data_IF_657487888754
#
_entry.id   IF_657487888754
#
_cell.length_a   1.000
_cell.length_b   1.000
_cell.length_c   1.000
_cell.angle_alpha   90.00
_cell.angle_beta   90.00
_cell.angle_gamma   90.00
#
_symmetry.space_group_name_H-M   'P 1'
#
loop_
_entity.id
_entity.type
_entity.pdbx_description
1 polymer ?
#
# COMPACT_ATOMS: atom_id res chain seq x y z
N UNK A 1 41.61 -3.63 24.27
CA UNK A 1 42.11 -2.50 24.83
C UNK A 1 42.47 -2.24 26.41
N UNK A 2 42.02 -2.58 27.63
CA UNK A 2 42.43 -2.28 28.66
C UNK A 2 43.74 -3.12 29.16
N UNK A 3 43.66 -4.42 29.20
CA UNK A 3 44.48 -5.22 28.84
C UNK A 3 45.56 -4.79 28.25
N UNK A 4 46.00 -4.25 27.23
CA UNK A 4 47.38 -3.75 26.64
C UNK A 4 47.09 -1.95 26.88
N UNK A 5 46.69 -1.69 27.88
CA UNK A 5 47.12 -0.29 28.49
C UNK A 5 47.48 -0.55 29.67
N UNK A 6 46.88 -1.36 30.42
CA UNK A 6 47.68 -1.93 31.60
C UNK A 6 48.84 -2.63 31.08
N UNK A 7 49.33 -3.50 30.48
CA UNK A 7 50.52 -3.82 29.86
C UNK A 7 51.33 -3.05 29.24
N UNK A 8 51.51 -1.89 29.06
CA UNK A 8 51.76 -1.01 28.74
C UNK A 8 52.00 -0.64 26.91
N UNK A 9 51.36 -1.58 26.53
CA UNK A 9 51.25 -1.46 24.58
C UNK A 9 50.75 -1.24 23.89
N UNK A 10 49.72 -0.20 24.45
CA UNK A 10 48.94 1.01 23.85
C UNK A 10 48.87 2.39 24.99
N UNK A 11 48.60 3.36 24.41
CA UNK A 11 48.68 4.92 25.42
C UNK A 11 47.30 4.87 25.76
N UNK A 12 47.05 5.17 27.15
CA UNK A 12 46.08 5.82 27.56
C UNK A 12 44.68 6.15 27.39
N UNK A 13 44.86 7.01 26.53
CA UNK A 13 43.82 7.84 25.42
C UNK A 13 43.58 6.79 24.60
N UNK A 14 43.45 5.58 24.18
CA UNK A 14 42.71 4.65 23.42
C UNK A 14 41.84 3.84 24.55
N UNK A 15 42.43 4.00 25.68
CA UNK A 15 41.00 3.52 26.41
C UNK A 15 40.07 3.57 26.64
N UNK A 16 39.98 5.65 26.69
CA UNK A 16 39.02 6.55 26.99
C UNK A 16 38.46 6.40 25.36
N UNK A 17 38.96 6.10 24.28
CA UNK A 17 38.14 6.51 23.04
C UNK A 17 37.14 5.09 23.24
N UNK A 18 37.57 4.23 23.41
CA UNK A 18 36.96 2.89 23.13
C UNK A 18 35.45 3.09 24.17
N UNK A 19 36.47 3.29 25.19
CA UNK A 19 34.89 3.64 26.49
C UNK A 19 33.86 4.23 25.60
N UNK A 20 34.52 5.57 25.24
CA UNK A 20 33.55 6.60 24.29
C UNK A 20 32.66 5.78 23.03
N UNK A 21 33.59 5.28 22.38
CA UNK A 21 32.37 3.92 21.29
C UNK A 21 31.29 3.67 21.94
N UNK A 22 31.84 2.94 23.24
CA UNK A 22 30.85 1.86 23.39
C UNK A 22 29.79 2.23 24.13
N UNK A 23 30.19 2.92 24.47
CA UNK A 23 28.96 4.63 25.17
C UNK A 23 28.07 4.82 24.26
N UNK A 24 28.43 5.47 22.99
CA UNK A 24 27.82 5.60 21.78
C UNK A 24 27.11 4.85 21.51
N UNK A 25 27.43 3.52 21.22
CA UNK A 25 26.61 2.30 20.96
C UNK A 25 25.46 1.90 21.91
N UNK A 26 25.84 1.40 23.31
CA UNK A 26 25.14 1.52 23.99
C UNK A 26 23.76 2.73 24.11
N UNK A 27 23.70 4.21 24.01
CA UNK A 27 22.91 4.69 23.75
C UNK A 27 22.12 4.69 22.50
N UNK A 28 22.92 4.40 21.31
CA UNK A 28 22.15 4.17 19.94
C UNK A 28 21.38 2.68 20.56
N UNK A 29 21.73 1.77 20.76
CA UNK A 29 20.70 0.83 21.29
C UNK A 29 19.75 0.85 22.26
N UNK A 30 19.77 1.56 23.17
CA UNK A 30 18.51 2.27 23.76
C UNK A 30 17.71 3.12 23.78
N UNK A 31 18.04 4.45 21.91
CA UNK A 31 17.22 4.33 21.07
C UNK A 31 16.30 3.61 20.69
N UNK A 32 17.15 2.85 20.28
CA UNK A 32 16.50 1.88 18.92
C UNK A 32 15.13 0.79 19.97
N UNK A 33 15.11 0.63 21.53
CA UNK A 33 14.63 0.13 21.85
C UNK A 33 13.13 0.87 22.34
N UNK A 34 13.79 2.10 22.50
CA UNK A 34 12.33 3.26 22.82
C UNK A 34 11.62 3.60 21.64
N UNK A 35 12.50 3.44 20.32
CA UNK A 35 11.66 3.52 18.84
C UNK A 35 10.77 2.30 18.79
N UNK A 36 11.39 0.62 19.12
CA UNK A 36 10.10 -0.53 18.97
C UNK A 36 8.84 0.14 19.85
N UNK A 37 9.00 0.45 20.95
CA UNK A 37 7.74 0.77 22.34
C UNK A 37 7.08 1.83 21.42
N UNK A 38 7.93 2.92 20.60
CA UNK A 38 6.86 3.79 20.12
C UNK A 38 5.90 3.11 19.08
N UNK A 39 6.46 2.21 18.27
CA UNK A 39 6.00 1.85 17.19
C UNK A 39 4.91 0.48 17.68
N UNK A 40 5.48 -0.23 18.84
CA UNK A 40 4.01 -1.12 18.84
C UNK A 40 2.91 -0.25 19.71
N UNK A 41 3.25 1.19 20.66
CA UNK A 41 1.58 1.71 21.12
C UNK A 41 1.15 1.97 19.19
N UNK A 42 1.71 2.65 18.60
CA UNK A 42 1.84 3.00 17.28
C UNK A 42 0.59 2.39 16.67
N UNK A 43 0.94 0.47 16.61
CA UNK A 43 0.58 -0.58 16.29
C UNK A 43 -0.53 -0.59 17.10
N UNK A 44 -0.71 -0.62 18.65
CA UNK A 44 -1.96 -1.10 19.08
C UNK A 44 -3.00 -0.05 18.94
N UNK A 45 -2.62 1.71 18.61
CA UNK A 45 -3.66 2.59 18.62
C UNK A 45 -4.55 2.59 17.18
N UNK A 46 -4.16 1.17 16.06
CA UNK A 46 -4.86 1.45 14.84
C UNK A 46 -6.08 0.30 15.24
N UNK A 47 -6.45 -0.15 16.47
CA UNK A 47 -7.22 -1.30 17.23
C UNK A 47 -8.20 -0.31 18.32
N UNK A 48 -8.20 0.68 18.34
CA UNK A 48 -8.37 1.36 20.21
C UNK A 48 -8.19 0.99 20.89
N UNK A 49 -6.69 -0.01 20.89
CA UNK A 49 -5.99 -0.30 22.55
C UNK A 49 -4.83 0.53 22.87
N UNK A 50 -5.04 0.97 24.28
CA UNK A 50 -4.08 1.74 24.63
C UNK A 50 -2.56 1.11 25.08
N UNK A 51 -2.49 -0.20 25.26
CA UNK A 51 -1.56 -1.23 25.43
C UNK A 51 -1.44 -2.13 24.19
N UNK A 52 0.02 -2.04 24.48
CA UNK A 52 0.39 -3.09 23.10
C UNK A 52 0.73 -4.30 23.58
N UNK A 53 -0.56 -5.17 23.99
CA UNK A 53 -0.71 -6.42 24.14
C UNK A 53 -0.76 -7.17 23.09
N UNK A 54 0.69 -7.55 21.93
CA UNK A 54 0.40 -8.64 20.97
C UNK A 54 1.89 -9.26 20.41
N UNK A 55 1.82 -10.47 20.22
CA UNK A 55 3.46 -11.15 19.94
C UNK A 55 3.59 -9.97 19.09
N UNK A 56 5.14 -10.17 19.07
CA UNK A 56 6.61 -9.18 17.85
C UNK A 56 5.35 -10.22 16.73
N UNK A 57 5.04 -9.17 15.37
CA UNK A 57 4.86 -9.48 14.04
C UNK A 57 6.09 -10.13 13.52
N UNK A 58 5.28 -11.82 12.83
CA UNK A 58 6.98 -12.44 12.59
C UNK A 58 7.01 -11.40 11.05
N UNK A 59 8.21 -11.51 10.24
CA UNK A 59 8.66 -11.45 9.58
C UNK A 59 7.84 -12.11 8.35
N UNK A 60 7.04 -11.52 7.79
CA UNK A 60 6.40 -12.03 6.26
C UNK A 60 6.96 -12.47 5.46
N UNK A 61 8.17 -13.05 5.22
CA UNK A 61 8.69 -13.73 4.04
C UNK A 61 7.56 -14.57 3.44
N UNK A 62 6.52 -13.92 2.86
CA UNK A 62 5.79 -14.62 1.76
C UNK A 62 6.40 -14.90 0.89
N UNK A 63 6.10 -16.10 0.18
CA UNK A 63 6.80 -16.89 -1.04
C UNK A 63 6.69 -15.56 -1.91
N UNK A 64 7.89 -15.06 -2.66
CA UNK A 64 7.67 -13.80 -3.28
C UNK A 64 7.06 -14.13 -4.74
N UNK A 65 7.80 -15.22 -5.24
CA UNK A 65 7.31 -16.00 -6.43
C UNK A 65 6.08 -16.73 -7.07
N UNK A 66 5.07 -16.56 -5.07
CA UNK A 66 3.63 -16.47 -5.35
C UNK A 66 2.98 -15.54 -5.69
N UNK A 67 3.14 -13.89 -4.81
CA UNK A 67 2.81 -12.72 -4.97
C UNK A 67 3.16 -12.61 -6.55
N UNK A 68 4.41 -12.64 -7.46
CA UNK A 68 4.70 -12.49 -8.53
C UNK A 68 3.61 -12.75 -9.57
N UNK A 69 3.47 -14.20 -9.28
CA UNK A 69 2.68 -15.25 -10.02
C UNK A 69 1.06 -15.19 -10.16
N UNK A 70 0.93 -14.34 -8.79
CA UNK A 70 -0.32 -14.20 -9.00
C UNK A 70 -0.93 -12.19 -9.45
N UNK A 71 -0.23 -11.83 -10.48
CA UNK A 71 -0.28 -10.44 -10.88
C UNK A 71 -1.70 -11.05 -11.73
N UNK A 72 -3.45 -11.49 -11.17
CA UNK A 72 -4.16 -11.69 -11.64
C UNK A 72 -4.74 -10.20 -10.98
N UNK A 73 -5.70 -10.44 -11.91
CA UNK A 73 -7.17 -9.41 -11.58
C UNK A 73 -6.92 -8.09 -11.44
N UNK A 74 -6.30 -7.20 -12.25
CA UNK A 74 -6.43 -5.67 -12.43
C UNK A 74 -8.15 -5.54 -13.06
N UNK A 75 -9.04 -6.57 -13.45
CA UNK A 75 -10.40 -6.96 -12.92
C UNK A 75 -11.01 -6.88 -11.91
N UNK A 76 -10.17 -7.34 -11.11
CA UNK A 76 -10.93 -7.66 -9.76
C UNK A 76 -10.73 -6.98 -8.76
N UNK A 77 -9.57 -5.51 -9.12
CA UNK A 77 -9.67 -4.62 -8.34
C UNK A 77 -10.91 -3.37 -7.85
N UNK A 78 -10.83 -3.61 -6.71
CA UNK A 78 -12.11 -2.72 -5.99
C UNK A 78 -12.22 -1.22 -6.87
N UNK A 79 -11.22 -0.50 -6.84
CA UNK A 79 -11.14 0.79 -7.56
C UNK A 79 -11.74 0.63 -8.92
N UNK A 80 -10.88 -0.23 -9.79
CA UNK A 80 -11.33 -0.49 -11.36
C UNK A 80 -12.96 -0.74 -11.18
N UNK A 81 -13.18 -1.44 -10.72
CA UNK A 81 -14.91 -2.36 -10.51
C UNK A 81 -16.19 -1.00 -10.32
N UNK A 82 -15.39 0.01 -9.22
CA UNK A 82 -16.08 1.02 -9.00
C UNK A 82 -15.86 1.39 -10.51
N UNK A 83 -15.40 1.92 -11.00
CA UNK A 83 -14.93 3.54 -12.04
C UNK A 83 -15.95 2.32 -13.30
N UNK A 84 -15.83 1.07 -13.37
CA UNK A 84 -17.05 0.66 -14.70
C UNK A 84 -18.80 0.54 -14.20
N UNK A 85 -18.59 0.62 -12.66
CA UNK A 85 -20.02 0.69 -12.26
C UNK A 85 -20.45 1.78 -12.60
N UNK A 86 -19.71 2.73 -12.05
CA UNK A 86 -19.63 4.50 -12.37
C UNK A 86 -20.17 4.34 -13.75
N UNK A 87 -19.36 3.96 -15.11
CA UNK A 87 -19.34 4.22 -16.37
C UNK A 87 -21.21 3.43 -16.67
N UNK A 88 -21.24 2.28 -16.10
CA UNK A 88 -22.69 1.65 -16.28
C UNK A 88 -23.78 2.57 -15.61
N UNK A 89 -23.64 3.72 -15.01
CA UNK A 89 -24.32 3.86 -14.27
C UNK A 89 -24.98 5.31 -14.63
N UNK A 90 -23.90 5.89 -15.30
CA UNK A 90 -24.04 6.89 -16.32
C UNK A 90 -24.64 6.30 -17.75
N UNK A 91 -23.98 5.35 -18.11
CA UNK A 91 -25.00 5.06 -19.75
C UNK A 91 -26.58 4.62 -18.90
N UNK A 92 -26.86 3.96 -17.86
CA UNK A 92 -28.55 3.84 -17.59
C UNK A 92 -29.29 5.43 -17.12
N UNK A 93 -28.72 6.67 -16.75
CA UNK A 93 -28.61 7.98 -16.47
C UNK A 93 -29.18 8.12 -18.25
N UNK A 94 -28.20 8.40 -19.30
CA UNK A 94 -28.58 8.49 -20.11
C UNK A 94 -29.58 8.06 -21.20
N UNK A 95 -30.15 6.51 -21.26
CA UNK A 95 -30.96 5.60 -21.59
C UNK A 95 -32.23 6.03 -20.82
N UNK A 96 -32.09 6.56 -19.73
CA UNK A 96 -33.24 7.09 -18.90
C UNK A 96 -33.24 8.60 -19.58
N UNK A 97 -32.52 9.44 -19.81
CA UNK A 97 -32.41 10.76 -20.15
C UNK A 97 -33.48 10.90 -21.59
N UNK A 98 -32.90 9.51 -22.49
CA UNK A 98 -33.27 9.56 -23.53
C UNK A 98 -34.88 9.06 -23.50
N UNK A 99 -35.39 8.03 -22.64
CA UNK A 99 -36.77 7.90 -22.52
C UNK A 99 -37.69 8.98 -21.96
N UNK A 100 -37.30 9.67 -21.15
CA UNK A 100 -37.62 10.77 -21.07
C UNK A 100 -38.62 12.04 -22.19
N UNK A 101 -37.77 11.98 -23.12
CA UNK A 101 -38.31 12.15 -24.65
C UNK A 101 -39.37 11.43 -25.32
N UNK A 102 -40.04 10.52 -24.57
CA UNK A 102 -41.03 9.57 -25.38
C UNK A 102 -42.10 9.71 -23.93
N UNK A 103 -43.16 10.47 -24.92
CA UNK A 103 -43.97 10.38 -23.92
C UNK A 103 -45.15 9.34 -23.30
N UNK A 104 -45.54 9.15 -22.34
CA UNK A 104 -46.09 8.25 -21.45
C UNK A 104 -47.67 8.84 -22.01
N UNK A 105 -48.27 7.34 -22.35
CA UNK A 105 -49.34 6.70 -23.03
C UNK A 105 -50.44 6.72 -21.36
N UNK A 106 -51.04 7.76 -21.31
CA UNK A 106 -52.20 6.98 -19.81
C UNK A 106 -53.42 6.56 -20.38
N UNK A 107 -53.90 5.16 -20.04
CA UNK A 107 -54.88 5.00 -20.45
C UNK A 107 -55.81 5.18 -18.80
N UNK A 108 -57.19 5.63 -19.18
CA UNK A 108 -58.35 6.25 -17.73
C UNK A 108 -59.72 4.82 -17.54
N UNK A 109 -60.13 4.75 -17.07
CA UNK A 109 -61.88 3.69 -17.16
C UNK A 109 -62.09 4.26 -15.76
N UNK A 110 -63.39 4.78 -15.81
CA UNK A 110 -64.04 5.27 -14.85
C UNK A 110 -65.19 5.18 -15.42
N UNK A 111 -66.63 5.14 -14.21
CA UNK A 111 -67.78 5.56 -13.96
C UNK A 111 -68.41 6.97 -13.47
N UNK A 112 -69.41 7.43 -14.51
CA UNK A 112 -69.98 8.37 -14.14
C UNK A 112 -71.65 8.24 -13.90
N UNK A 113 -71.79 8.73 -12.77
CA UNK A 113 -73.26 8.60 -12.64
C UNK A 113 -73.75 10.21 -12.76
N UNK A 114 -74.97 10.45 -13.38
CA UNK A 114 -75.84 11.31 -13.67
C UNK A 114 -76.86 11.74 -12.92
N UNK A 115 -76.45 12.89 -12.04
CA UNK A 115 -77.60 12.81 -10.96
C UNK A 115 -78.81 13.88 -11.02
N UNK A 116 -79.29 13.73 -12.64
CA UNK A 116 -80.42 14.42 -12.90
C UNK A 116 -80.93 13.75 -13.20
N UNK A 117 -80.90 12.28 -14.21
CA UNK A 117 -81.54 11.67 -14.64
C UNK A 117 -81.17 9.88 -13.96
N UNK A 118 -80.15 9.83 -12.98
CA UNK A 118 -79.81 8.93 -12.56
C UNK A 118 -78.98 7.75 -13.39
N UNK A 119 -78.32 8.25 -14.68
CA UNK A 119 -78.16 7.41 -15.72
C UNK A 119 -76.86 6.64 -14.90
N UNK A 120 -75.90 5.65 -15.45
CA UNK A 120 -74.89 5.83 -14.85
C UNK A 120 -73.80 5.50 -16.35
N UNK A 121 -72.83 6.18 -17.01
CA UNK A 121 -72.06 5.99 -17.75
C UNK A 121 -70.57 5.43 -17.41
N UNK A 122 -70.09 4.78 -18.39
CA UNK A 122 -69.06 4.05 -18.41
C UNK A 122 -67.75 4.90 -19.13
N UNK A 123 -66.96 5.93 -19.01
CA UNK A 123 -66.00 6.23 -19.38
C UNK A 123 -64.41 5.38 -19.68
N UNK A 124 -64.07 5.50 -21.04
CA UNK A 124 -62.62 4.72 -21.41
C UNK A 124 -61.90 6.11 -21.62
N UNK A 125 -60.88 6.35 -21.54
CA UNK A 125 -60.24 7.05 -22.45
C UNK A 125 -58.78 7.17 -21.94
N UNK A 126 -57.96 7.50 -23.40
CA UNK A 126 -56.50 7.50 -23.90
C UNK A 126 -56.37 9.01 -23.90
N UNK A 127 -55.00 9.64 -23.01
CA UNK A 127 -54.22 10.26 -23.26
C UNK A 127 -52.88 10.54 -23.81
N UNK A 128 -52.33 11.01 -24.96
CA UNK A 128 -51.13 10.58 -24.97
C UNK A 128 -50.58 12.40 -25.20
N UNK A 129 -49.72 12.80 -24.36
CA UNK A 129 -49.09 14.21 -24.13
C UNK A 129 -48.31 14.01 -25.26
N UNK A 130 -48.45 15.14 -26.38
CA UNK A 130 -47.76 15.46 -27.48
C UNK A 130 -46.50 16.56 -27.20
N UNK A 131 -45.31 16.32 -27.03
CA UNK A 131 -44.15 17.22 -26.83
C UNK A 131 -43.56 17.84 -27.78
N UNK A 132 -44.43 19.46 -28.03
CA UNK A 132 -44.02 19.83 -29.69
C UNK A 132 -42.85 21.10 -29.71
N UNK A 133 -42.55 21.30 -28.28
CA UNK A 133 -41.56 22.27 -28.08
C UNK A 133 -40.05 21.24 -27.31
N UNK A 134 -40.32 20.65 -26.48
CA UNK A 134 -39.21 20.10 -25.87
C UNK A 134 -39.58 18.72 -25.91
N UNK A 135 -38.35 18.01 -26.38
CA UNK A 135 -38.16 16.28 -26.29
C UNK A 135 -36.88 15.45 -25.77
N UNK A 136 -36.43 16.67 -24.55
CA UNK A 136 -35.51 16.21 -23.64
C UNK A 136 -34.21 15.72 -24.62
N UNK A 137 -34.20 16.15 -25.89
CA UNK A 137 -33.20 16.23 -26.55
C UNK A 137 -31.59 16.75 -25.67
N UNK A 138 -31.42 17.74 -25.53
CA UNK A 138 -30.43 18.20 -24.94
C UNK A 138 -30.15 18.04 -23.40
N UNK A 139 -31.04 17.52 -22.95
CA UNK A 139 -30.67 16.77 -21.61
C UNK A 139 -29.81 15.31 -21.88
N UNK A 140 -30.51 14.71 -22.80
CA UNK A 140 -30.06 13.23 -23.52
C UNK A 140 -28.76 13.37 -24.08
N UNK A 141 -28.50 14.53 -24.79
CA UNK A 141 -27.09 15.15 -25.58
C UNK A 141 -26.01 15.15 -23.99
N UNK A 142 -26.48 15.74 -23.10
CA UNK A 142 -25.74 16.59 -21.95
C UNK A 142 -25.47 15.00 -21.40
N UNK A 143 -26.52 13.55 -20.98
CA UNK A 143 -26.09 12.64 -20.24
C UNK A 143 -25.45 12.01 -21.24
N UNK A 144 -25.63 12.01 -22.51
CA UNK A 144 -24.34 11.14 -23.29
C UNK A 144 -22.85 11.93 -23.31
N UNK A 145 -22.53 13.01 -23.03
CA UNK A 145 -21.32 13.52 -22.39
C UNK A 145 -20.76 13.41 -21.26
N UNK A 146 -21.68 13.24 -19.98
CA UNK A 146 -21.55 12.46 -19.03
C UNK A 146 -21.01 11.08 -18.89
N UNK A 147 -21.74 10.07 -19.59
CA UNK A 147 -21.32 9.03 -20.18
C UNK A 147 -20.04 8.68 -20.74
N UNK A 148 -19.81 9.21 -21.72
CA UNK A 148 -18.54 9.12 -22.54
C UNK A 148 -17.38 9.82 -21.56
N UNK A 149 -17.30 10.88 -20.37
CA UNK A 149 -16.32 11.11 -19.53
C UNK A 149 -16.55 10.26 -18.95
N UNK A 150 -16.79 9.41 -18.15
CA UNK A 150 -16.78 8.40 -16.98
C UNK A 150 -16.31 7.01 -17.42
N UNK A 151 -16.44 6.78 -19.11
CA UNK A 151 -16.12 5.63 -19.75
C UNK A 151 -14.51 5.70 -20.08
N UNK A 152 -13.99 7.34 -20.37
CA UNK A 152 -12.84 7.85 -20.53
C UNK A 152 -12.07 7.91 -19.24
N UNK A 153 -12.26 8.46 -18.08
CA UNK A 153 -11.95 7.72 -16.75
C UNK A 153 -12.17 6.91 -16.46
N UNK A 154 -12.97 5.54 -16.38
CA UNK A 154 -12.41 4.24 -16.09
C UNK A 154 -11.57 3.60 -17.52
N UNK A 155 -11.28 3.95 -18.00
CA UNK A 155 -10.23 3.45 -18.90
C UNK A 155 -8.85 4.21 -18.29
N UNK A 156 -8.81 5.62 -17.73
CA UNK A 156 -7.65 5.97 -17.14
C UNK A 156 -6.83 5.68 -15.70
N UNK A 157 -8.17 5.40 -14.94
CA UNK A 157 -8.42 4.32 -13.78
C UNK A 157 -7.43 3.28 -14.25
N UNK A 158 -7.86 2.22 -14.92
CA UNK A 158 -7.11 0.81 -15.41
C UNK A 158 -5.81 1.07 -15.94
N UNK A 159 -5.22 2.04 -16.77
CA UNK A 159 -4.19 2.58 -17.27
C UNK A 159 -3.24 2.56 -16.05
N UNK A 160 -3.63 3.41 -15.26
CA UNK A 160 -3.21 3.92 -13.83
C UNK A 160 -2.63 2.91 -13.15
N UNK A 161 -3.73 2.12 -12.58
CA UNK A 161 -3.78 0.91 -11.84
C UNK A 161 -2.40 -0.30 -12.78
N UNK A 162 -2.13 -0.56 -13.72
CA UNK A 162 -1.29 -1.06 -14.13
C UNK A 162 0.11 -0.71 -14.29
N UNK A 163 -0.17 0.41 -14.79
CA UNK A 163 1.40 1.49 -14.39
C UNK A 163 1.67 0.83 -12.78
N UNK A 164 0.94 1.69 -11.63
CA UNK A 164 1.42 1.26 -10.57
C UNK A 164 1.53 -0.15 -9.90
N UNK A 165 1.10 -1.47 -11.03
CA UNK A 165 1.46 -2.67 -10.39
C UNK A 165 2.34 -2.78 -11.05
N UNK A 166 2.74 -2.70 -12.25
CA UNK A 166 4.33 -2.54 -13.21
C UNK A 166 5.81 -1.98 -12.47
N UNK A 167 5.36 -0.40 -11.52
CA UNK A 167 6.12 -0.09 -10.82
C UNK A 167 6.61 -0.35 -9.58
N UNK A 168 5.45 -1.03 -9.07
CA UNK A 168 5.52 -1.69 -7.80
C UNK A 168 6.45 -3.06 -7.54
N UNK A 169 6.01 -3.80 -8.70
CA UNK A 169 6.49 -5.24 -9.07
C UNK A 169 8.20 -5.02 -9.46
N UNK A 170 8.57 -3.66 -10.21
CA UNK A 170 9.91 -3.42 -10.29
C UNK A 170 10.38 -3.51 -9.25
N UNK A 171 10.00 -2.32 -8.29
CA UNK A 171 10.70 -1.68 -6.49
C UNK A 171 10.53 -2.83 -5.89
N UNK A 172 9.75 -3.82 -5.83
CA UNK A 172 10.12 -5.20 -5.12
C UNK A 172 10.97 -5.91 -5.76
N UNK A 173 11.35 -6.18 -6.79
CA UNK A 173 12.61 -7.05 -7.56
C UNK A 173 13.67 -6.22 -7.36
N UNK A 174 14.13 -5.03 -6.85
CA UNK A 174 15.56 -3.97 -7.22
C UNK A 174 15.58 -4.07 -5.74
N UNK A 175 14.53 -3.84 -4.46
CA UNK A 175 14.49 -4.23 -2.86
C UNK A 175 15.23 -5.34 -2.87
N UNK A 176 14.70 -6.86 -3.30
CA UNK A 176 15.05 -8.24 -3.25
C UNK A 176 16.68 -8.22 -4.12
N UNK A 177 17.03 -7.92 -5.21
CA UNK A 177 18.20 -7.87 -5.78
C UNK A 177 19.64 -7.06 -4.62
N UNK A 178 19.05 -5.77 -4.03
CA UNK A 178 19.91 -5.03 -3.19
C UNK A 178 20.14 -5.62 -1.90
N UNK A 179 19.18 -6.73 -1.36
CA UNK A 179 19.12 -7.33 -0.12
C UNK A 179 19.88 -8.38 0.06
N UNK A 180 20.20 -8.95 -1.51
CA UNK A 180 20.56 -10.06 -1.41
C UNK A 180 22.36 -9.92 -1.93
N UNK A 181 22.28 -8.78 -2.49
CA UNK A 181 23.61 -8.04 -2.05
C UNK A 181 24.24 -7.76 -1.14
N UNK A 182 23.32 -7.23 -0.28
CA UNK A 182 23.91 -6.83 1.14
C UNK A 182 24.24 -7.99 2.14
N UNK A 183 23.22 -9.11 2.30
CA UNK A 183 23.13 -10.26 2.90
C UNK A 183 24.43 -11.20 2.75
N UNK A 184 24.86 -11.29 1.46
CA UNK A 184 25.81 -12.51 0.56
C UNK A 184 26.89 -12.09 0.58
N UNK A 185 27.33 -10.62 0.00
CA UNK A 185 28.38 -9.83 -0.40
C UNK A 185 29.09 -8.77 0.79
N UNK A 186 28.05 -7.97 1.17
CA UNK A 186 28.63 -6.72 2.26
C UNK A 186 28.42 -7.04 3.02
N UNK A 187 28.15 -7.61 3.83
CA UNK A 187 27.98 -8.02 5.37
C UNK A 187 29.07 -8.92 5.52
N UNK A 188 29.41 -10.41 4.85
CA UNK A 188 30.38 -11.25 4.91
C UNK A 188 31.57 -10.29 4.80
N UNK A 189 31.58 -9.60 3.70
CA UNK A 189 32.96 -8.74 3.43
C UNK A 189 33.29 -7.64 5.14
N UNK A 190 32.58 -7.28 5.13
CA UNK A 190 32.54 -5.64 6.75
C UNK A 190 33.01 -6.96 7.65
N UNK A 191 32.38 -7.99 8.11
CA UNK A 191 32.47 -8.65 8.87
C UNK A 191 33.80 -9.76 8.93
N UNK A 192 34.29 -10.37 7.85
CA UNK A 192 35.34 -10.64 7.60
C UNK A 192 36.71 -9.39 7.85
N UNK A 193 36.74 -8.01 7.30
CA UNK A 193 37.41 -6.97 7.65
C UNK A 193 37.54 -6.23 8.66
N UNK A 194 36.51 -6.54 10.00
CA UNK A 194 36.35 -6.55 11.25
C UNK A 194 37.28 -7.82 11.46
N UNK A 195 37.07 -9.09 11.84
CA UNK A 195 37.55 -10.29 12.05
C UNK A 195 39.09 -9.75 12.17
N UNK A 196 39.57 -9.20 10.72
CA UNK A 196 40.98 -9.39 10.82
C UNK A 196 41.81 -8.42 11.61
N UNK A 197 40.77 -7.07 11.01
CA UNK A 197 41.66 -5.65 11.98
C UNK A 197 41.85 -6.27 13.51
N UNK A 198 40.68 -6.75 14.34
CA UNK A 198 40.79 -7.42 15.36
C UNK A 198 42.27 -7.83 15.78
N UNK A 199 42.28 -9.45 15.21
CA UNK A 199 43.36 -10.07 15.07
C UNK A 199 44.53 -9.24 14.95
N UNK A 200 44.81 -8.66 14.12
CA UNK A 200 45.71 -7.45 13.41
C UNK A 200 45.72 -6.86 14.62
N UNK A 201 45.42 -5.82 15.29
CA UNK A 201 45.24 -4.68 17.01
C UNK A 201 46.08 -5.86 17.66
N UNK A 202 45.22 -6.98 18.02
CA UNK A 202 45.81 -7.60 19.12
C UNK A 202 47.65 -8.04 18.82
N UNK A 203 47.76 -8.57 17.79
CA UNK A 203 49.34 -8.30 17.05
C UNK A 203 49.90 -7.47 16.80
N UNK A 204 49.48 -6.38 17.15
CA UNK A 204 50.22 -5.29 17.38
C UNK A 204 50.57 -4.48 16.03
N UNK A 205 49.62 -5.28 15.10
CA UNK A 205 49.98 -4.90 13.56
C UNK A 205 49.23 -3.31 13.17
N UNK A 206 48.17 -3.21 13.45
CA UNK A 206 47.13 -2.35 13.19
C UNK A 206 46.44 -1.36 14.41
N UNK A 207 46.31 -0.35 14.42
CA UNK A 207 45.78 0.84 15.21
C UNK A 207 44.89 0.42 16.07
N UNK A 208 44.48 1.06 17.00
CA UNK A 208 42.46 1.06 17.67
C UNK A 208 41.51 1.89 16.38
N UNK A 209 42.04 3.02 16.08
CA UNK A 209 41.43 3.33 15.19
C UNK A 209 40.86 2.91 13.99
N UNK A 210 41.90 2.02 13.42
CA UNK A 210 41.09 1.42 11.79
C UNK A 210 40.34 0.04 12.61
N UNK A 211 40.88 -0.53 13.83
CA UNK A 211 39.67 -1.26 14.23
C UNK A 211 38.42 -1.05 14.72
N UNK A 212 38.64 0.08 15.31
CA UNK A 212 36.88 0.60 15.66
C UNK A 212 36.17 1.23 14.08
N UNK A 213 37.12 1.72 12.93
CA UNK A 213 36.57 2.05 11.73
C UNK A 213 35.67 0.77 11.24
N UNK A 214 36.68 -0.36 11.30
CA UNK A 214 35.79 -1.50 10.69
C UNK A 214 35.00 -1.96 11.81
N UNK A 215 34.56 -1.61 12.71
CA UNK A 215 33.77 -2.43 13.81
C UNK A 215 32.67 -1.20 13.21
N UNK A 216 32.61 -0.13 12.88
CA UNK A 216 31.48 0.69 12.43
C UNK A 216 31.46 0.47 11.20
N UNK A 217 32.27 0.13 9.97
CA UNK A 217 31.52 -0.40 8.63
C UNK A 217 30.44 -1.61 8.90
N UNK A 218 31.24 -2.62 10.01
CA UNK A 218 30.06 -3.82 10.16
C UNK A 218 28.99 -3.20 10.55
N UNK A 219 28.46 -2.81 11.49
CA UNK A 219 27.36 -1.83 12.21
C UNK A 219 26.34 -1.47 11.17
N UNK A 220 27.25 -0.86 10.33
CA UNK A 220 26.05 -0.32 8.85
C UNK A 220 25.86 -1.31 8.42
N UNK A 221 27.49 -1.85 7.87
CA UNK A 221 26.53 -3.24 6.70
C UNK A 221 25.34 -3.64 7.59
N UNK A 222 25.13 -4.14 8.76
CA UNK A 222 24.48 -5.04 8.98
C UNK A 222 22.77 -3.94 9.65
N UNK A 223 23.03 -2.51 9.85
CA UNK A 223 21.72 -1.96 9.79
C UNK A 223 21.14 -1.91 8.51
N UNK A 224 22.14 -1.38 7.36
CA UNK A 224 21.59 -1.28 5.80
C UNK A 224 21.06 -2.70 5.41
N UNK A 225 21.05 -4.14 6.36
CA UNK A 225 20.33 -5.04 5.60
C UNK A 225 19.23 -5.16 6.38
N UNK A 226 19.17 -4.35 7.63
CA UNK A 226 17.82 -4.39 8.18
C UNK A 226 16.91 -3.49 7.26
N UNK A 227 17.26 -2.36 7.12
CA UNK A 227 16.67 -1.18 6.35
C UNK A 227 16.09 -2.01 4.83
N UNK A 228 16.87 -2.57 4.44
CA UNK A 228 16.87 -3.35 2.98
C UNK A 228 15.28 -4.56 3.17
N UNK A 229 15.60 -5.26 4.28
CA UNK A 229 14.37 -6.11 4.37
C UNK A 229 13.35 -5.51 4.88
N UNK A 230 13.08 -4.21 5.54
CA UNK A 230 12.29 -3.45 5.84
C UNK A 230 11.20 -2.46 4.26
N UNK A 231 12.41 -2.12 3.77
CA UNK A 231 12.23 -1.75 2.42
C UNK A 231 11.17 -2.55 1.68
N UNK A 232 12.21 -3.57 1.46
CA UNK A 232 11.36 -5.30 0.65
C UNK A 232 9.66 -5.20 1.31
N UNK A 233 9.58 -5.59 2.57
CA UNK A 233 8.12 -6.12 3.21
C UNK A 233 7.24 -4.85 2.60
N UNK A 234 7.60 -3.12 2.96
CA UNK A 234 7.11 -2.42 2.58
C UNK A 234 6.45 -2.28 0.55
N UNK A 235 7.51 -2.94 0.01
CA UNK A 235 7.26 -2.71 -1.35
C UNK A 235 6.36 -3.89 -1.92
N UNK A 236 6.49 -5.30 -0.67
CA UNK A 236 5.63 -6.40 -1.05
C UNK A 236 4.42 -5.91 -0.93
N UNK A 237 3.95 -5.66 0.31
CA UNK A 237 2.68 -5.38 0.97
C UNK A 237 2.04 -3.97 -0.12
N UNK A 238 2.67 -3.10 -0.66
CA UNK A 238 2.21 -2.08 -1.42
C UNK A 238 1.82 -3.30 -3.01
N UNK A 239 2.71 -4.25 -3.62
CA UNK A 239 2.28 -4.41 -4.47
C UNK A 239 1.47 -5.71 -3.98
N UNK A 240 1.13 -6.10 -2.77
CA UNK A 240 -0.56 -6.92 -2.70
C UNK A 240 -1.49 -6.41 -2.50
N UNK A 241 -1.51 -5.09 -1.83
CA UNK A 241 -2.76 -4.05 -2.30
C UNK A 241 -3.36 -4.10 -3.31
N UNK A 242 -2.36 -3.72 -4.66
CA UNK A 242 -2.29 -3.48 -6.08
C UNK A 242 -3.21 -4.37 -6.27
N UNK A 243 -2.73 -6.00 -5.96
CA UNK A 243 -3.13 -6.92 -7.32
C UNK A 243 -4.61 -7.43 -6.45
N UNK A 244 -4.88 -6.41 -5.28
CA UNK A 244 -6.24 -7.10 -4.48
C UNK A 244 -6.19 -8.81 -3.72
N UNK A 245 -5.37 -9.19 -3.73
CA UNK A 245 -5.09 -10.20 -2.69
C UNK A 245 -5.40 -9.41 -1.54
N UNK A 246 -6.48 -9.87 -0.46
CA UNK A 246 -6.25 -9.79 0.64
C UNK A 246 -4.92 -9.82 1.44
N UNK A 247 -4.16 -8.93 2.93
CA UNK A 247 -3.28 -8.93 2.68
C UNK A 247 -2.91 -9.86 3.81
N UNK A 248 -4.01 -10.82 4.73
CA UNK A 248 -3.90 -11.68 5.50
C UNK A 248 -4.72 -12.89 4.92
N UNK A 249 -4.54 -13.72 4.89
CA UNK A 249 -5.57 -15.03 5.25
C UNK A 249 -5.47 -15.42 6.58
N UNK A 250 -6.61 -15.07 7.27
CA UNK A 250 -6.07 -15.03 8.83
C UNK A 250 -6.50 -16.06 9.19
N UNK A 251 -5.35 -16.18 9.85
CA UNK A 251 -4.97 -17.60 10.64
C UNK A 251 -5.00 -16.59 12.04
N UNK A 252 -6.15 -15.95 12.15
CA UNK A 252 -5.96 -15.34 14.12
C UNK A 252 -6.73 -16.43 14.65
N UNK A 253 -6.25 -17.19 15.19
CA UNK A 253 -6.10 -18.37 16.95
C UNK A 253 -5.26 -17.95 17.62
#
# INVERSE_FOLDING_TARGET
VANRVEAGAAAPPERSRAEADAAALKAAALAADAEIDQRRYELAALWGSSTPVFAPPRAILSDESEILSKTRGLDEHPALAAAKAGATARDAEQDAARAAGIPDVTVSAGVRQFEETGDNALLVGVTVPIPLFDRNRDAARAAGYRADAERISAVAVEARLRSQQQAAAARVRAAEARLTLLEQEALPAARSAYDASVEGYAAGRFDLTSTLDTRKGLIEAGVSVIDARRTLNADLMRLKSLIGAAPFNGDFQ
#
